data_IF_836937932279
#
_entry.id   IF_836937932279
#
_cell.length_a   1.000
_cell.length_b   1.000
_cell.length_c   1.000
_cell.angle_alpha   90.00
_cell.angle_beta   90.00
_cell.angle_gamma   90.00
#
_symmetry.space_group_name_H-M   'P 1'
#
loop_
_entity.id
_entity.type
_entity.pdbx_description
1 polymer ?
#
# COMPACT_ATOMS: atom_id res chain seq x y z
N UNK A 1 5.11 20.72 -28.53
CA UNK A 1 3.87 19.87 -28.64
C UNK A 1 3.45 20.08 -29.95
N UNK A 2 3.34 20.21 -30.83
CA UNK A 2 2.36 20.24 -32.50
C UNK A 2 1.61 18.98 -31.69
N UNK A 3 0.38 19.20 -31.72
CA UNK A 3 -0.45 18.15 -31.82
C UNK A 3 -1.10 18.14 -33.72
N UNK A 4 -0.40 17.17 -34.01
CA UNK A 4 -0.44 16.72 -35.45
C UNK A 4 -2.03 15.90 -35.20
N UNK A 5 -2.97 16.41 -35.94
CA UNK A 5 -4.31 16.10 -36.39
C UNK A 5 -4.62 14.39 -37.30
N UNK A 6 -4.05 13.50 -35.98
CA UNK A 6 -3.88 12.31 -36.44
C UNK A 6 -5.29 11.69 -35.91
N UNK A 7 -6.16 11.59 -36.62
CA UNK A 7 -7.53 10.85 -36.32
C UNK A 7 -7.58 9.98 -34.84
N UNK A 8 -8.34 9.70 -33.84
CA UNK A 8 -8.55 9.33 -32.83
C UNK A 8 -8.48 7.98 -33.24
N UNK A 9 -8.79 7.15 -33.72
CA UNK A 9 -9.63 6.01 -34.42
C UNK A 9 -7.68 5.72 -35.16
N UNK A 10 -6.35 6.03 -34.93
CA UNK A 10 -5.50 5.49 -35.37
C UNK A 10 -4.96 4.85 -33.91
N UNK A 11 -4.65 3.58 -34.53
CA UNK A 11 -3.86 2.32 -33.52
C UNK A 11 -2.19 2.51 -33.59
N UNK A 12 -1.97 3.55 -34.15
CA UNK A 12 -0.64 3.21 -34.61
C UNK A 12 -0.02 4.31 -33.65
N UNK A 13 -0.72 5.67 -33.17
CA UNK A 13 -0.34 6.63 -32.06
C UNK A 13 -0.94 6.20 -30.45
N UNK A 14 -0.54 6.89 -29.33
CA UNK A 14 -0.71 6.68 -28.10
C UNK A 14 -2.28 6.88 -28.04
N UNK A 15 -2.68 7.82 -28.58
CA UNK A 15 -4.19 8.36 -27.76
C UNK A 15 -5.09 6.74 -28.85
N UNK A 16 -4.76 6.41 -30.04
CA UNK A 16 -5.95 5.48 -30.33
C UNK A 16 -5.61 4.33 -29.29
N UNK A 17 -4.59 3.67 -29.20
CA UNK A 17 -4.29 2.63 -28.15
C UNK A 17 -4.95 3.23 -26.65
N UNK A 18 -5.05 4.41 -26.70
CA UNK A 18 -5.42 4.20 -24.67
C UNK A 18 -6.85 4.65 -25.00
N UNK A 19 -7.42 4.92 -26.84
CA UNK A 19 -9.06 4.66 -26.45
C UNK A 19 -9.24 2.96 -26.63
N UNK A 20 -9.06 2.00 -27.25
CA UNK A 20 -9.16 0.95 -27.35
C UNK A 20 -8.92 -0.10 -26.27
N UNK A 21 -7.80 0.66 -24.82
CA UNK A 21 -8.30 0.29 -23.75
C UNK A 21 -9.57 0.84 -22.80
N UNK A 22 -9.61 2.21 -23.16
CA UNK A 22 -10.81 2.38 -22.64
C UNK A 22 -12.14 1.52 -23.07
N UNK A 23 -12.06 1.17 -24.30
CA UNK A 23 -13.72 0.43 -24.81
C UNK A 23 -13.83 -1.10 -24.00
N UNK A 24 -12.01 -1.64 -24.00
CA UNK A 24 -11.67 -2.88 -23.80
C UNK A 24 -11.79 -2.89 -22.02
N UNK A 25 -12.03 -1.57 -21.06
CA UNK A 25 -11.87 -1.85 -19.73
C UNK A 25 -13.46 -2.02 -19.36
N UNK A 26 -14.40 -0.51 -20.22
CA UNK A 26 -15.71 -0.66 -19.97
C UNK A 26 -16.56 -2.16 -20.36
N UNK A 27 -15.84 -2.63 -21.73
CA UNK A 27 -16.68 -4.35 -21.26
C UNK A 27 -16.33 -5.05 -21.07
N UNK A 28 -14.73 -5.33 -20.45
CA UNK A 28 -14.81 -6.05 -19.11
C UNK A 28 -15.05 -5.63 -17.67
N UNK A 29 -15.78 -4.94 -17.63
CA UNK A 29 -16.31 -4.04 -16.27
C UNK A 29 -17.55 -4.49 -16.13
N UNK A 30 -18.42 -4.54 -17.37
CA UNK A 30 -19.97 -4.95 -18.15
C UNK A 30 -19.44 -6.21 -17.60
N UNK A 31 -18.62 -7.44 -18.04
CA UNK A 31 -18.88 -8.77 -18.04
C UNK A 31 -18.31 -8.80 -16.58
N UNK A 32 -17.50 -7.98 -15.30
CA UNK A 32 -17.61 -8.43 -14.15
C UNK A 32 -18.70 -8.28 -13.67
N UNK A 33 -19.42 -7.12 -13.81
CA UNK A 33 -21.44 -6.91 -13.70
C UNK A 33 -22.36 -7.96 -13.55
N UNK A 34 -21.89 -8.67 -14.67
CA UNK A 34 -22.94 -9.84 -14.72
C UNK A 34 -22.62 -10.88 -14.01
N UNK A 35 -21.60 -10.85 -13.44
CA UNK A 35 -20.99 -12.16 -12.56
C UNK A 35 -21.94 -12.38 -11.37
N UNK A 36 -22.56 -13.31 -10.94
CA UNK A 36 -23.38 -13.38 -10.01
C UNK A 36 -22.31 -13.41 -8.30
N UNK A 37 -22.65 -12.47 -7.29
CA UNK A 37 -22.05 -11.85 -6.23
C UNK A 37 -21.76 -13.67 -5.31
N UNK A 38 -21.98 -14.70 -5.80
CA UNK A 38 -22.09 -16.04 -5.23
C UNK A 38 -20.68 -16.38 -5.17
N UNK A 39 -20.42 -16.22 -6.97
CA UNK A 39 -19.57 -16.53 -7.80
C UNK A 39 -18.07 -15.88 -7.17
N UNK A 40 -18.24 -14.95 -6.91
CA UNK A 40 -17.45 -13.54 -6.17
C UNK A 40 -16.81 -14.69 -4.89
N UNK A 41 -17.67 -14.82 -3.63
CA UNK A 41 -17.77 -15.30 -2.41
C UNK A 41 -17.01 -16.58 -3.13
N UNK A 42 -17.52 -17.10 -3.28
CA UNK A 42 -16.49 -19.00 -3.26
C UNK A 42 -15.21 -18.17 -4.01
N UNK A 43 -15.29 -17.55 -5.00
CA UNK A 43 -13.65 -17.85 -5.32
C UNK A 43 -12.89 -16.68 -4.74
N UNK A 44 -13.09 -15.93 -3.85
CA UNK A 44 -12.70 -14.68 -3.39
C UNK A 44 -10.96 -15.53 -2.53
N UNK A 45 -10.73 -16.63 -1.98
CA UNK A 45 -10.12 -17.11 -0.99
C UNK A 45 -8.94 -18.09 -2.02
N UNK A 46 -9.61 -18.53 -3.12
CA UNK A 46 -8.92 -19.45 -3.74
C UNK A 46 -8.19 -18.04 -4.88
N UNK A 47 -8.80 -17.47 -5.55
CA UNK A 47 -7.92 -16.11 -5.91
C UNK A 47 -7.06 -15.40 -4.82
N UNK A 48 -7.48 -15.08 -3.82
CA UNK A 48 -6.05 -14.52 -2.55
C UNK A 48 -4.96 -15.61 -2.70
N UNK A 49 -5.11 -16.59 -2.55
CA UNK A 49 -4.71 -18.30 -2.38
C UNK A 49 -3.64 -18.06 -3.95
N UNK A 50 -3.79 -18.02 -5.30
CA UNK A 50 -3.26 -17.89 -6.57
C UNK A 50 -2.81 -16.78 -6.66
N UNK A 51 -3.47 -15.36 -6.47
CA UNK A 51 -2.56 -14.36 -6.65
C UNK A 51 -1.08 -14.43 -5.66
N UNK A 52 -1.51 -14.72 -4.25
CA UNK A 52 -0.40 -15.02 -3.29
C UNK A 52 1.02 -15.58 -4.36
N UNK A 53 0.52 -16.53 -5.12
CA UNK A 53 1.46 -17.56 -5.62
C UNK A 53 2.01 -16.46 -6.46
N UNK A 54 1.20 -16.32 -7.36
CA UNK A 54 1.74 -15.45 -8.49
C UNK A 54 2.87 -14.03 -8.42
N UNK A 55 2.00 -13.38 -7.11
CA UNK A 55 2.93 -12.39 -6.59
C UNK A 55 4.65 -13.23 -6.01
N UNK A 56 4.50 -14.31 -5.39
CA UNK A 56 5.92 -14.95 -5.04
C UNK A 56 6.43 -14.76 -6.20
N UNK A 57 6.39 -15.34 -7.19
CA UNK A 57 6.71 -15.82 -8.99
C UNK A 57 6.96 -13.92 -9.76
N UNK A 58 6.58 -13.72 -9.64
CA UNK A 58 6.78 -12.06 -10.15
C UNK A 58 8.10 -12.02 -10.10
N UNK A 59 8.82 -11.94 -9.32
CA UNK A 59 10.10 -11.89 -9.24
C UNK A 59 11.28 -12.47 -10.49
N UNK A 60 10.69 -13.44 -10.40
CA UNK A 60 11.29 -14.81 -11.41
C UNK A 60 10.93 -15.17 -12.77
N UNK A 61 9.70 -14.45 -13.30
CA UNK A 61 9.00 -13.86 -13.97
C UNK A 61 9.14 -12.61 -14.95
N UNK A 62 9.57 -11.66 -13.81
CA UNK A 62 9.71 -10.28 -14.63
C UNK A 62 11.04 -10.02 -15.23
N UNK A 63 10.90 -9.19 -15.97
CA UNK A 63 12.02 -8.45 -16.31
C UNK A 63 12.36 -7.14 -15.46
N UNK A 64 13.62 -6.97 -15.63
CA UNK A 64 13.99 -5.44 -14.60
C UNK A 64 13.73 -4.13 -15.73
N UNK A 65 12.95 -3.78 -14.87
CA UNK A 65 12.59 -2.15 -15.29
C UNK A 65 12.71 -0.95 -14.18
N UNK A 66 13.77 -0.30 -14.89
CA UNK A 66 14.64 1.10 -13.41
C UNK A 66 14.89 0.04 -12.21
N UNK A 67 15.03 -1.38 -11.84
CA UNK A 67 15.12 -1.69 -10.55
C UNK A 67 14.19 -2.11 -9.97
N UNK A 68 13.08 -2.20 -10.23
CA UNK A 68 11.43 -3.58 -9.94
C UNK A 68 11.07 -4.21 -10.90
N UNK A 69 11.12 -5.21 -10.29
CA UNK A 69 11.13 -6.31 -11.07
C UNK A 69 9.18 -7.03 -10.55
N UNK A 70 8.01 -6.13 -11.35
CA UNK A 70 6.92 -6.00 -11.06
C UNK A 70 6.35 -6.42 -12.26
N UNK A 71 6.56 -6.20 -13.76
CA UNK A 71 6.17 -5.97 -14.80
C UNK A 71 6.48 -7.74 -15.62
N UNK A 72 5.37 -8.42 -16.28
CA UNK A 72 5.50 -9.15 -16.83
C UNK A 72 5.22 -9.19 -18.31
N UNK A 73 6.05 -9.42 -18.74
CA UNK A 73 5.61 -8.92 -20.37
C UNK A 73 5.16 -10.44 -20.85
N UNK A 74 4.03 -10.04 -21.82
CA UNK A 74 3.28 -11.22 -22.15
C UNK A 74 3.36 -10.07 -23.76
N UNK A 75 3.89 -10.34 -24.75
CA UNK A 75 4.48 -10.19 -25.65
C UNK A 75 4.16 -8.30 -25.94
N UNK A 76 3.15 -7.79 -26.49
CA UNK A 76 2.85 -6.97 -26.89
C UNK A 76 2.03 -5.65 -25.31
N UNK A 77 1.73 -6.76 -24.70
CA UNK A 77 1.41 -6.09 -23.15
C UNK A 77 1.89 -6.68 -21.98
N UNK A 78 2.22 -5.72 -21.34
CA UNK A 78 2.64 -5.50 -19.89
C UNK A 78 1.71 -5.26 -18.64
N UNK A 79 1.83 -6.87 -18.11
CA UNK A 79 1.11 -7.00 -17.07
C UNK A 79 1.88 -6.51 -15.68
N UNK A 80 1.16 -6.25 -14.65
CA UNK A 80 2.08 -6.10 -13.55
C UNK A 80 0.80 -6.58 -12.55
N UNK A 81 1.33 -8.03 -11.45
CA UNK A 81 0.15 -8.30 -10.95
C UNK A 81 0.22 -7.68 -9.64
N UNK A 82 0.60 -6.70 -9.41
CA UNK A 82 0.55 -6.06 -7.81
C UNK A 82 -1.02 -5.01 -8.47
N UNK A 83 -1.50 -5.03 -9.57
CA UNK A 83 -2.04 -3.90 -9.73
C UNK A 83 -3.77 -4.84 -9.11
N UNK A 84 -3.60 -5.93 -9.82
CA UNK A 84 -4.92 -7.20 -9.82
C UNK A 84 -4.59 -7.45 -8.08
N UNK A 85 -3.89 -7.74 -7.80
CA UNK A 85 -3.75 -8.03 -6.23
C UNK A 85 -4.41 -7.00 -4.95
N UNK A 86 -4.61 -6.04 -5.44
CA UNK A 86 -5.92 -4.59 -5.12
C UNK A 86 -6.99 -5.32 -4.93
N UNK A 87 -7.37 -5.51 -6.39
CA UNK A 87 -8.35 -5.79 -6.27
C UNK A 87 -8.85 -7.43 -5.33
N UNK A 88 -8.30 -8.34 -5.79
CA UNK A 88 -8.48 -9.45 -5.09
C UNK A 88 -8.33 -9.57 -3.41
N UNK A 89 -7.42 -8.58 -2.71
CA UNK A 89 -7.42 -8.76 -1.41
C UNK A 89 -8.52 -7.96 -0.66
N UNK A 90 -8.75 -6.87 -1.92
CA UNK A 90 -10.58 -6.41 -1.12
C UNK A 90 -11.80 -7.44 -1.39
N UNK A 91 -11.66 -8.08 -2.11
CA UNK A 91 -12.95 -8.82 -2.67
C UNK A 91 -12.15 -10.08 -1.24
N UNK A 92 -11.48 -10.73 -0.83
CA UNK A 92 -10.82 -11.79 0.25
C UNK A 92 -11.22 -11.06 1.76
N UNK A 93 -11.41 -9.50 1.74
CA UNK A 93 -11.28 -9.16 2.95
C UNK A 93 -12.73 -8.51 3.04
N UNK A 94 -13.31 -8.40 2.04
CA UNK A 94 -14.84 -7.90 2.10
C UNK A 94 -15.60 -9.12 2.69
N UNK A 95 -14.87 -10.57 1.73
CA UNK A 95 -15.81 -11.71 2.39
C UNK A 95 -14.99 -12.30 3.75
N UNK A 96 -14.13 -12.02 3.94
CA UNK A 96 -13.76 -11.96 5.69
C UNK A 96 -14.57 -11.23 6.82
N UNK A 97 -15.03 -10.40 6.34
CA UNK A 97 -15.42 -8.97 7.22
C UNK A 97 -17.35 -9.07 6.61
N UNK A 98 -17.65 -9.61 5.68
CA UNK A 98 -18.93 -9.99 5.70
C UNK A 98 -19.81 -11.67 6.64
N UNK A 99 -18.68 -12.14 7.52
CA UNK A 99 -19.72 -13.00 7.70
C UNK A 99 -20.46 -12.46 9.27
N UNK A 100 -21.43 -13.19 9.29
CA UNK A 100 -22.69 -13.29 10.08
C UNK A 100 -21.99 -12.54 11.33
N UNK A 101 -21.94 -11.74 12.38
CA UNK A 101 -21.60 -11.13 13.48
C UNK A 101 -19.98 -10.52 13.44
N UNK A 102 -19.29 -10.44 12.49
CA UNK A 102 -18.12 -10.15 12.81
C UNK A 102 -18.07 -8.35 13.13
N UNK A 103 -17.49 -7.96 14.30
CA UNK A 103 -17.25 -7.02 14.44
C UNK A 103 -15.74 -6.35 14.86
N UNK A 104 -15.26 -5.70 14.85
CA UNK A 104 -14.09 -5.30 14.99
C UNK A 104 -13.91 -4.91 16.37
N UNK A 105 -14.35 -5.72 17.16
CA UNK A 105 -13.95 -4.93 18.56
C UNK A 105 -12.63 -4.87 19.42
N UNK A 106 -11.47 -6.08 19.27
CA UNK A 106 -11.21 -6.25 20.06
C UNK A 106 -9.69 -6.45 18.75
N UNK A 107 -8.15 -5.87 19.58
CA UNK A 107 -6.89 -6.44 19.05
C UNK A 107 -6.87 -7.54 18.24
N UNK A 108 -7.34 -8.78 18.49
CA UNK A 108 -7.50 -9.53 17.73
C UNK A 108 -8.39 -10.27 16.25
N UNK A 109 -9.02 -9.69 16.74
CA UNK A 109 -9.89 -9.50 15.41
C UNK A 109 -9.73 -8.68 13.70
N UNK A 110 -8.33 -7.50 14.45
CA UNK A 110 -7.80 -7.02 13.17
C UNK A 110 -6.73 -7.71 12.69
N UNK A 111 -5.94 -9.31 13.38
CA UNK A 111 -4.85 -9.53 13.28
C UNK A 111 -4.82 -9.96 11.60
N UNK A 112 -6.22 -11.27 11.40
CA UNK A 112 -6.26 -11.26 10.57
C UNK A 112 -6.29 -10.41 9.21
N UNK A 113 -7.15 -9.72 9.49
CA UNK A 113 -7.49 -8.91 7.88
C UNK A 113 -6.01 -7.56 7.97
N UNK A 114 -5.47 -7.84 8.88
CA UNK A 114 -4.05 -6.91 8.78
C UNK A 114 -2.85 -7.68 8.12
N UNK A 115 -3.03 -8.99 8.52
CA UNK A 115 -2.24 -10.00 8.04
C UNK A 115 -2.55 -10.20 6.31
N UNK A 116 -3.65 -10.40 5.84
CA UNK A 116 -4.72 -10.42 4.64
C UNK A 116 -3.94 -9.21 3.77
N UNK A 117 -3.43 -7.98 4.32
CA UNK A 117 -2.90 -6.94 3.13
C UNK A 117 -1.73 -6.67 3.72
N UNK A 118 -1.22 -7.33 4.66
CA UNK A 118 0.32 -7.09 4.56
C UNK A 118 1.28 -7.68 4.19
N UNK A 119 0.78 -9.63 3.87
CA UNK A 119 1.55 -10.16 3.27
C UNK A 119 1.74 -9.84 1.88
N UNK A 120 0.72 -9.10 1.01
CA UNK A 120 0.90 -9.17 -0.53
C UNK A 120 1.53 -7.68 -1.02
N UNK A 121 1.63 -6.72 0.44
CA UNK A 121 2.12 -5.41 0.28
C UNK A 121 3.35 -5.76 0.73
N UNK A 122 4.23 -6.54 1.45
CA UNK A 122 5.12 -6.96 1.58
C UNK A 122 6.50 -7.97 1.41
N UNK A 123 5.23 -8.87 0.06
CA UNK A 123 5.60 -9.26 -1.24
C UNK A 123 5.88 -8.60 -1.97
N UNK A 124 5.38 -7.14 -2.61
CA UNK A 124 5.28 -6.11 -3.61
C UNK A 124 6.65 -5.43 -3.05
N UNK A 125 6.78 -4.79 -1.42
CA UNK A 125 7.76 -4.08 -1.27
C UNK A 125 9.15 -4.73 -1.16
N UNK A 126 9.00 -5.98 -0.75
CA UNK A 126 10.86 -6.35 -0.80
C UNK A 126 10.87 -7.40 -1.59
N UNK A 127 10.17 -8.23 -2.01
CA UNK A 127 10.79 -8.92 -3.58
C UNK A 127 10.50 -8.40 -4.83
N UNK A 128 9.45 -7.44 -4.92
CA UNK A 128 9.58 -6.82 -6.56
C UNK A 128 9.84 -5.31 -6.34
N UNK A 129 10.34 -4.95 -4.86
CA UNK A 129 10.96 -3.47 -4.93
C UNK A 129 10.12 -2.11 -5.29
N UNK A 130 9.06 -2.33 -4.87
CA UNK A 130 7.69 -1.56 -5.49
C UNK A 130 6.89 -0.82 -4.43
N UNK A 131 7.71 -0.14 -3.28
CA UNK A 131 6.99 0.39 -3.03
C UNK A 131 5.78 1.24 -2.83
N UNK A 132 5.67 2.13 -4.06
CA UNK A 132 4.27 2.39 -4.22
C UNK A 132 3.27 1.55 -5.35
N UNK A 133 3.51 0.80 -5.48
CA UNK A 133 2.35 -0.30 -5.36
C UNK A 133 1.93 -0.82 -3.53
N UNK A 134 2.87 -0.86 -2.95
CA UNK A 134 2.95 -1.59 -1.63
C UNK A 134 1.90 -0.43 -1.05
N UNK A 135 2.21 0.94 -1.16
CA UNK A 135 1.98 1.77 -0.20
C UNK A 135 -0.21 2.42 -0.43
N UNK A 136 -0.67 1.64 -1.06
CA UNK A 136 -1.73 1.15 -1.77
C UNK A 136 -2.60 0.65 -0.91
N UNK A 137 -1.81 -0.13 -0.09
CA UNK A 137 -2.88 -1.16 0.61
C UNK A 137 -2.92 -0.43 1.91
N UNK A 138 -2.29 0.70 1.92
CA UNK A 138 -2.22 1.32 3.08
C UNK A 138 -4.03 2.07 3.21
N UNK A 139 -4.35 1.96 1.94
CA UNK A 139 -6.03 2.64 1.85
C UNK A 139 -6.98 2.23 2.89
N UNK A 140 -6.80 0.54 2.41
CA UNK A 140 -7.55 0.05 3.57
C UNK A 140 -7.62 0.05 5.12
N UNK A 141 -6.88 0.65 5.36
CA UNK A 141 -7.19 1.37 7.11
C UNK A 141 -8.47 1.91 7.14
N UNK A 142 -8.98 2.79 5.86
CA UNK A 142 -10.17 3.28 6.10
C UNK A 142 -11.37 2.79 6.01
N UNK A 143 -11.19 1.31 5.27
CA UNK A 143 -12.19 0.62 5.26
C UNK A 143 -12.41 0.31 6.60
N UNK A 144 -11.46 -0.61 7.32
CA UNK A 144 -11.21 -1.00 8.92
C UNK A 144 -11.82 0.35 9.59
N UNK A 145 -11.42 1.34 9.27
CA UNK A 145 -12.17 2.48 10.34
C UNK A 145 -13.71 2.96 10.11
N UNK A 146 -13.97 2.52 8.29
CA UNK A 146 -15.54 2.56 8.51
C UNK A 146 -16.48 1.25 9.20
N UNK A 147 -15.63 0.33 9.33
CA UNK A 147 -16.45 -0.73 10.05
C UNK A 147 -16.26 -1.23 11.71
N UNK A 148 -15.55 0.15 12.29
CA UNK A 148 -15.43 0.33 13.70
C UNK A 148 -14.09 -0.21 14.33
N UNK A 149 -13.29 -0.40 13.39
CA UNK A 149 -11.86 -0.04 14.04
C UNK A 149 -11.67 1.30 14.97
N UNK A 150 -11.08 1.42 16.40
CA UNK A 150 -10.44 2.81 16.94
C UNK A 150 -9.91 3.59 15.72
N UNK A 151 -10.47 5.03 16.56
CA UNK A 151 -9.68 5.90 15.50
C UNK A 151 -8.16 6.09 16.09
N UNK A 152 -7.68 5.92 17.01
CA UNK A 152 -6.24 5.46 16.73
C UNK A 152 -5.63 5.19 16.20
N UNK A 153 -5.89 3.53 16.02
CA UNK A 153 -5.30 2.81 14.96
C UNK A 153 -5.56 3.54 13.34
N UNK A 154 -6.21 4.23 12.98
CA UNK A 154 -6.23 4.64 12.01
C UNK A 154 -5.45 6.02 11.71
N UNK A 155 -4.68 6.64 13.00
CA UNK A 155 -4.07 7.88 12.97
C UNK A 155 -2.45 7.29 12.83
N UNK A 156 -2.16 6.18 13.82
CA UNK A 156 -1.27 5.13 13.73
C UNK A 156 -0.81 4.72 12.73
N UNK A 157 -1.65 4.84 11.57
CA UNK A 157 -1.51 3.88 10.55
C UNK A 157 -1.27 5.11 9.23
N UNK A 158 -1.94 6.05 9.51
CA UNK A 158 -1.88 7.92 8.62
C UNK A 158 -0.45 8.03 9.06
N UNK A 159 0.30 8.33 10.34
CA UNK A 159 1.52 8.80 10.82
C UNK A 159 2.45 7.89 10.33
N UNK A 160 2.33 6.55 10.06
CA UNK A 160 2.92 5.56 9.90
C UNK A 160 3.59 5.66 8.27
N UNK A 161 2.29 6.18 7.39
CA UNK A 161 2.22 5.70 5.74
C UNK A 161 2.82 7.73 5.22
N UNK A 162 2.57 8.67 6.39
CA UNK A 162 3.18 9.90 6.22
C UNK A 162 5.23 10.11 7.25
N UNK A 163 5.20 9.32 7.60
CA UNK A 163 6.60 8.98 8.21
C UNK A 163 7.45 8.53 6.95
N UNK A 164 7.07 7.27 6.57
CA UNK A 164 7.63 6.66 5.45
C UNK A 164 7.85 7.55 4.27
N UNK A 165 7.08 8.48 4.01
CA UNK A 165 6.97 9.25 2.78
C UNK A 165 7.89 10.16 2.87
N UNK A 166 7.94 10.92 4.18
CA UNK A 166 8.73 11.81 4.75
C UNK A 166 10.19 11.37 4.77
N UNK A 167 10.38 10.33 4.79
CA UNK A 167 12.05 9.50 5.36
C UNK A 167 12.66 9.50 3.81
N UNK A 168 11.30 8.99 2.78
CA UNK A 168 12.28 8.98 1.74
C UNK A 168 12.73 10.51 1.00
N UNK A 169 11.54 11.12 1.07
CA UNK A 169 11.91 12.31 -0.08
C UNK A 169 13.42 12.97 0.92
N UNK A 170 13.32 13.32 2.15
CA UNK A 170 14.09 13.97 3.26
C UNK A 170 15.57 13.20 3.80
N UNK A 171 15.11 11.99 3.55
CA UNK A 171 15.99 10.90 4.68
C UNK A 171 17.45 11.14 4.27
N UNK A 172 17.99 11.58 2.76
CA UNK A 172 19.55 11.61 2.49
C UNK A 172 19.81 13.13 2.29
N UNK A 173 18.94 14.45 3.28
CA UNK A 173 19.20 15.97 3.53
C UNK A 173 19.87 16.03 4.60
N UNK A 174 21.05 16.06 4.69
CA UNK A 174 21.97 16.49 5.76
C UNK A 174 21.34 17.64 6.55
N UNK A 175 21.37 17.56 7.57
CA UNK A 175 21.11 18.59 8.86
C UNK A 175 22.20 19.63 8.44
N UNK A 176 22.24 20.82 9.16
CA UNK A 176 23.39 21.89 8.73
C UNK A 176 24.26 21.49 10.34
N UNK A 177 23.75 20.56 10.89
CA UNK A 177 24.64 20.82 12.24
C UNK A 177 25.57 18.96 12.44
N UNK A 178 25.45 18.55 11.27
CA UNK A 178 26.02 17.73 11.12
C UNK A 178 25.48 16.01 11.60
N UNK A 179 24.99 16.07 12.10
CA UNK A 179 24.33 14.61 12.71
C UNK A 179 22.71 14.47 12.56
N UNK A 180 22.58 13.88 11.83
CA UNK A 180 21.21 13.27 10.95
C UNK A 180 20.56 14.04 10.08
N UNK A 181 19.54 12.86 9.75
CA UNK A 181 18.96 13.62 8.51
C UNK A 181 18.02 14.83 8.46
N UNK A 182 17.30 15.66 7.69
CA UNK A 182 16.05 16.81 7.97
C UNK A 182 14.63 15.46 8.08
N UNK A 183 14.97 14.42 7.19
CA UNK A 183 14.26 13.39 7.40
C UNK A 183 13.47 12.73 8.34
N UNK A 184 14.58 12.26 9.08
CA UNK A 184 14.67 11.89 10.43
C UNK A 184 13.78 13.32 11.66
N UNK A 185 14.46 14.11 11.46
CA UNK A 185 14.01 15.16 12.40
C UNK A 185 12.56 15.62 12.16
N UNK A 186 12.23 15.85 10.75
CA UNK A 186 10.58 16.22 10.63
C UNK A 186 9.78 15.07 11.19
N UNK A 187 10.51 13.52 11.24
CA UNK A 187 9.30 12.22 11.48
C UNK A 187 9.13 12.67 13.12
N UNK A 188 10.14 13.18 13.94
CA UNK A 188 10.44 13.03 15.26
C UNK A 188 9.62 14.66 15.63
N UNK A 189 9.97 15.37 15.21
CA UNK A 189 8.86 16.58 15.25
C UNK A 189 7.23 16.25 15.09
N UNK A 190 6.97 15.64 14.16
CA UNK A 190 5.68 15.32 13.77
C UNK A 190 5.11 14.52 14.79
N UNK A 191 5.97 12.78 15.16
CA UNK A 191 5.30 12.31 15.94
C UNK A 191 5.07 13.30 17.33
N UNK A 192 5.82 14.16 17.94
CA UNK A 192 6.33 14.34 19.01
C UNK A 192 4.92 15.50 19.31
N UNK A 193 4.76 16.19 18.04
CA UNK A 193 3.39 17.38 18.28
C UNK A 193 1.93 16.57 18.10
N UNK A 194 2.00 15.19 17.58
CA UNK A 194 0.83 14.08 17.94
C UNK A 194 0.64 14.00 19.09
N UNK A 195 1.94 13.61 19.58
CA UNK A 195 1.40 12.57 20.88
C UNK A 195 1.62 13.50 21.98
N UNK A 196 2.18 14.75 21.68
CA UNK A 196 1.67 16.03 22.96
C UNK A 196 0.17 16.34 22.66
N UNK A 197 -0.33 16.88 21.54
CA UNK A 197 -1.91 16.32 20.91
C UNK A 197 -2.77 15.51 22.36
N UNK A 198 -2.56 14.36 22.09
CA UNK A 198 -2.94 13.26 22.82
C UNK A 198 -2.70 12.92 24.03
N UNK A 199 -1.48 13.70 24.79
CA UNK A 199 -1.57 13.59 26.30
C UNK A 199 -1.75 15.32 26.73
N UNK A 200 -1.98 15.91 25.99
CA UNK A 200 -3.15 17.35 26.58
C UNK A 200 -4.57 16.98 26.40
N UNK A 201 -4.93 15.82 25.85
CA UNK A 201 -6.20 15.73 25.51
C UNK A 201 -6.49 14.73 26.43
N UNK A 202 -6.42 13.59 27.22
CA UNK A 202 -6.25 12.37 28.10
C UNK A 202 -5.83 12.51 29.23
N UNK A 203 -5.10 13.05 29.70
CA UNK A 203 -4.84 13.37 31.24
C UNK A 203 -4.13 12.03 32.07
N UNK A 204 -3.23 10.90 31.35
CA UNK A 204 -2.94 10.01 32.13
C UNK A 204 -1.16 9.89 32.06
N UNK A 205 -0.86 10.46 32.57
CA UNK A 205 0.54 10.72 32.58
C UNK A 205 1.79 9.63 32.43
N UNK A 206 1.43 8.47 33.24
CA UNK A 206 1.89 7.66 32.92
C UNK A 206 2.31 6.49 32.13
N UNK A 207 1.28 6.21 31.28
CA UNK A 207 1.31 5.03 30.21
C UNK A 207 2.05 6.03 28.79
N UNK A 208 1.51 7.72 29.17
CA UNK A 208 2.41 8.51 27.85
C UNK A 208 3.61 8.68 27.89
N UNK A 209 4.32 8.49 28.66
CA UNK A 209 5.77 8.00 28.45
C UNK A 209 6.72 7.11 28.06
N UNK A 210 5.85 5.78 28.37
CA UNK A 210 5.93 4.72 27.46
C UNK A 210 5.69 4.56 26.08
N UNK A 211 4.71 5.22 25.48
CA UNK A 211 4.02 5.50 24.15
C UNK A 211 4.96 6.44 23.57
N UNK A 212 5.52 7.81 24.52
CA UNK A 212 6.36 8.49 23.66
C UNK A 212 7.72 7.45 23.47
N UNK A 213 8.69 6.92 24.44
CA UNK A 213 9.50 6.20 24.32
C UNK A 213 9.41 5.31 22.99
N UNK A 214 8.19 4.56 22.89
CA UNK A 214 8.36 3.57 22.29
C UNK A 214 7.82 3.71 20.58
N UNK A 215 7.34 5.40 20.51
CA UNK A 215 7.33 6.10 18.95
C UNK A 215 8.35 6.49 18.61
N UNK A 216 9.49 6.99 19.20
CA UNK A 216 10.65 8.05 19.33
C UNK A 216 11.10 6.79 19.09
N UNK A 217 11.52 5.27 19.40
CA UNK A 217 12.24 3.86 18.82
C UNK A 217 11.46 3.34 17.71
N UNK A 218 10.31 3.64 17.39
CA UNK A 218 9.80 2.61 16.11
C UNK A 218 10.10 4.10 15.24
N UNK A 219 10.42 5.16 15.09
CA UNK A 219 10.22 5.73 14.16
C UNK A 219 12.20 5.83 13.74
N UNK A 220 12.69 5.71 14.74
CA UNK A 220 14.21 5.58 14.77
C UNK A 220 14.48 4.59 13.94
N UNK A 221 13.56 2.86 14.10
CA UNK A 221 13.59 1.98 13.47
C UNK A 221 13.61 1.91 12.09
N UNK A 222 12.18 2.75 11.67
CA UNK A 222 11.68 2.58 10.58
C UNK A 222 12.75 3.39 9.86
N UNK A 223 13.15 4.38 10.40
CA UNK A 223 14.19 5.56 9.59
C UNK A 223 15.84 4.54 9.49
N UNK A 224 16.30 4.13 10.09
CA UNK A 224 17.31 3.22 10.11
C UNK A 224 16.75 2.11 8.89
N UNK A 225 15.71 1.57 8.55
CA UNK A 225 15.49 0.27 7.69
C UNK A 225 15.50 0.96 6.54
N UNK A 226 14.51 2.41 6.68
CA UNK A 226 14.72 2.99 5.12
C UNK A 226 15.72 3.22 4.66
N UNK A 227 16.82 4.05 5.51
CA UNK A 227 18.26 4.28 5.30
C UNK A 227 19.11 3.17 5.07
N UNK A 228 18.86 1.91 5.31
CA UNK A 228 19.82 1.02 4.80
C UNK A 228 18.82 0.16 3.87
N UNK A 229 17.96 0.58 3.28
CA UNK A 229 17.21 0.44 1.94
C UNK A 229 17.36 1.10 1.10
N UNK A 230 17.60 2.50 0.97
CA UNK A 230 17.90 3.68 -0.16
C UNK A 230 19.62 3.59 -0.32
N UNK A 231 19.76 3.07 1.04
CA UNK A 231 21.62 2.96 1.21
C UNK A 231 22.07 1.77 0.13
N UNK A 232 21.55 0.91 -0.36
CA UNK A 232 21.92 -0.32 -1.11
C UNK A 232 21.94 0.35 -2.85
N UNK A 233 22.51 0.63 -3.05
CA UNK A 233 22.77 1.18 -4.39
C UNK A 233 22.04 -0.21 -5.58
N UNK A 234 21.26 -0.22 -6.27
CA UNK A 234 20.72 -1.26 -7.33
C UNK A 234 21.30 0.00 -8.67
#
# INVERSE_FOLDING_TARGET
YTFDQTSIVDFSNRAGKQFAWIIGSLLLGFVVLMIDYKTYDVLAYIAYGAMLLLLLATPFLAHDIKGSMSWISLGPVNLQPAEFAKCIVALAIAKYMGRYEYKLRTWRDLIVPFAMIGVPALIIMILQKETGSALVFAAFLLVFYRQGMSGYVLWIGVAAVALFLMSIRWGQVPLPLGTGSVGILSCMLLLTAVEIYFICKEHRLRWQALILIGSVLLVYGISLLVNIWVAVPF
#
